data_IF_576955086884
#
_entry.id   IF_576955086884
#
_cell.length_a   1.000
_cell.length_b   1.000
_cell.length_c   1.000
_cell.angle_alpha   90.00
_cell.angle_beta   90.00
_cell.angle_gamma   90.00
#
_symmetry.space_group_name_H-M   'P 1'
#
loop_
_entity.id
_entity.type
_entity.pdbx_description
1 polymer ?
#
# COMPACT_ATOMS: atom_id res chain seq x y z
N UNK A 1 7.56 18.95 -13.97
CA UNK A 1 6.28 18.44 -12.80
C UNK A 1 4.60 18.84 -13.38
N UNK A 2 3.53 17.59 -13.85
CA UNK A 2 2.88 17.84 -14.60
C UNK A 2 0.94 18.38 -13.13
N UNK A 3 1.03 18.95 -12.42
CA UNK A 3 0.22 18.91 -11.67
C UNK A 3 -1.52 18.91 -12.09
N UNK A 4 -2.06 18.37 -11.84
CA UNK A 4 -3.51 18.47 -12.04
C UNK A 4 -4.36 20.01 -11.88
N UNK A 5 -4.96 20.46 -13.11
CA UNK A 5 -5.69 22.25 -12.10
C UNK A 5 -7.18 21.76 -11.76
N UNK A 6 -7.79 20.35 -12.07
CA UNK A 6 -9.11 19.92 -11.44
C UNK A 6 -9.11 20.18 -10.62
N UNK A 7 -10.48 21.16 -10.02
CA UNK A 7 -10.81 21.80 -8.54
C UNK A 7 -11.59 19.79 -7.89
N UNK A 8 -11.23 19.59 -7.36
CA UNK A 8 -11.01 18.42 -6.50
C UNK A 8 -12.83 18.32 -5.70
N UNK A 9 -14.02 17.61 -5.98
CA UNK A 9 -14.99 18.11 -4.98
C UNK A 9 -14.27 16.85 -4.05
N UNK A 10 -15.11 16.93 -3.25
CA UNK A 10 -15.54 16.07 -2.19
C UNK A 10 -16.41 14.92 -2.56
N UNK A 11 -16.50 13.55 -2.60
CA UNK A 11 -17.21 12.41 -2.87
C UNK A 11 -18.88 13.08 -2.37
N UNK A 12 -20.04 12.46 -3.18
CA UNK A 12 -21.38 12.81 -2.43
C UNK A 12 -21.54 12.53 -0.89
N UNK A 13 -21.31 11.44 -0.84
CA UNK A 13 -21.47 10.39 0.54
C UNK A 13 -21.20 11.14 1.56
N UNK A 14 -19.63 11.92 1.53
CA UNK A 14 -18.79 12.40 2.46
C UNK A 14 -19.31 13.91 3.39
N UNK A 15 -20.90 14.27 2.88
CA UNK A 15 -21.79 15.25 3.05
C UNK A 15 -22.31 14.69 4.53
N UNK A 16 -22.65 13.63 4.83
CA UNK A 16 -23.07 12.65 5.33
C UNK A 16 -22.30 12.80 6.99
N UNK A 17 -21.11 12.44 6.89
CA UNK A 17 -20.51 12.16 7.58
C UNK A 17 -19.99 13.72 8.27
N UNK A 18 -19.78 13.94 9.81
CA UNK A 18 -19.55 14.80 10.12
C UNK A 18 -18.02 14.79 10.15
N UNK A 19 -17.11 15.27 8.98
CA UNK A 19 -15.78 15.89 8.48
C UNK A 19 -15.49 17.07 9.59
N UNK A 20 -15.36 16.65 10.31
CA UNK A 20 -14.26 18.34 11.27
C UNK A 20 -13.27 18.88 10.73
N UNK A 21 -14.22 20.16 9.39
CA UNK A 21 -13.04 20.46 9.15
C UNK A 21 -11.68 21.24 9.79
N UNK A 22 -10.78 20.31 9.60
CA UNK A 22 -9.24 20.82 9.82
C UNK A 22 -9.20 21.94 11.15
N UNK A 23 -9.47 21.05 12.23
CA UNK A 23 -8.71 21.57 13.05
C UNK A 23 -6.89 21.23 12.88
N UNK A 24 -5.68 22.08 12.68
CA UNK A 24 -4.31 22.23 12.46
C UNK A 24 -3.65 20.86 13.58
N UNK A 25 -5.13 20.69 14.63
CA UNK A 25 -4.79 19.63 16.08
C UNK A 25 -5.87 18.91 16.06
N UNK A 26 -5.16 17.22 15.64
CA UNK A 26 -6.17 16.37 16.10
C UNK A 26 -6.46 16.30 17.99
N UNK A 27 -7.58 16.49 18.71
CA UNK A 27 -7.46 16.26 19.95
C UNK A 27 -6.51 15.12 20.62
N UNK A 28 -6.75 14.17 20.00
CA UNK A 28 -6.36 12.36 20.01
C UNK A 28 -5.12 12.02 18.99
N UNK A 29 -4.19 12.58 18.60
CA UNK A 29 -3.21 12.31 17.63
C UNK A 29 -3.42 10.51 18.12
N UNK A 30 -3.25 9.59 17.56
CA UNK A 30 -2.60 8.35 17.57
C UNK A 30 -1.21 8.22 17.88
N UNK A 31 -0.57 9.04 18.30
CA UNK A 31 0.91 8.75 18.57
C UNK A 31 0.32 8.83 20.06
N UNK A 32 -0.37 9.48 21.19
CA UNK A 32 -0.43 9.69 22.16
C UNK A 32 -1.79 8.18 22.73
N UNK A 33 -2.15 7.78 22.05
CA UNK A 33 -2.97 6.34 22.32
C UNK A 33 -2.62 5.31 22.10
N UNK A 34 -0.92 4.73 20.98
CA UNK A 34 -0.56 3.83 20.99
C UNK A 34 1.02 3.77 22.01
N UNK A 35 0.72 3.26 22.84
CA UNK A 35 1.87 2.39 24.11
C UNK A 35 2.28 0.89 24.10
N UNK A 36 3.56 0.79 23.73
CA UNK A 36 3.92 -0.59 23.69
C UNK A 36 4.43 -1.21 25.31
N UNK A 37 4.09 -0.32 26.81
CA UNK A 37 4.81 -0.21 27.79
C UNK A 37 3.92 -2.17 28.24
N UNK A 38 3.14 -1.97 27.55
CA UNK A 38 1.81 -3.49 28.19
C UNK A 38 2.22 -4.75 27.03
N UNK A 39 3.20 -4.43 26.42
CA UNK A 39 3.67 -5.89 25.30
C UNK A 39 4.54 -6.39 25.77
N UNK A 40 4.40 -8.00 25.75
CA UNK A 40 5.23 -8.84 26.64
C UNK A 40 7.12 -8.38 26.03
N UNK A 41 7.85 -8.27 26.98
CA UNK A 41 9.33 -8.40 25.81
C UNK A 41 9.86 -9.12 25.20
N UNK A 42 9.29 -10.17 24.79
CA UNK A 42 9.60 -10.95 23.68
C UNK A 42 8.64 -10.54 22.24
N UNK A 43 7.68 -10.30 22.66
CA UNK A 43 6.85 -9.72 21.49
C UNK A 43 7.31 -8.29 20.97
N UNK A 44 7.55 -7.24 22.11
CA UNK A 44 8.18 -6.01 21.59
C UNK A 44 9.51 -6.30 20.55
N UNK A 45 10.22 -7.05 20.93
CA UNK A 45 11.87 -7.61 19.93
C UNK A 45 10.63 -7.71 19.15
N UNK A 46 10.16 -8.82 18.51
CA UNK A 46 9.45 -9.08 17.26
C UNK A 46 9.00 -7.94 16.58
N UNK A 47 8.21 -7.10 17.43
CA UNK A 47 7.58 -5.67 16.57
C UNK A 47 8.87 -4.98 16.52
N UNK A 48 9.62 -4.88 17.03
CA UNK A 48 11.24 -3.95 16.35
C UNK A 48 11.73 -4.84 15.34
N UNK A 49 12.01 -6.42 15.19
CA UNK A 49 12.50 -6.91 14.08
C UNK A 49 11.71 -6.55 13.04
N UNK A 50 10.06 -6.33 12.91
CA UNK A 50 9.45 -6.30 11.84
C UNK A 50 9.49 -4.94 11.61
N UNK A 51 9.50 -4.22 12.62
CA UNK A 51 9.46 -2.77 12.04
C UNK A 51 10.82 -1.99 11.61
N UNK A 52 11.78 -2.82 11.49
CA UNK A 52 12.86 -2.62 10.97
C UNK A 52 13.35 -3.18 9.26
N UNK A 53 12.25 -3.96 9.02
CA UNK A 53 11.73 -4.54 7.81
C UNK A 53 11.44 -3.02 7.00
N UNK A 54 12.54 -2.85 5.44
CA UNK A 54 11.77 -1.86 4.63
C UNK A 54 11.49 -2.57 3.49
N UNK A 55 10.21 -1.65 3.12
CA UNK A 55 9.85 -2.74 1.88
C UNK A 55 10.08 -1.34 1.22
N UNK A 56 10.32 -2.20 -0.31
CA UNK A 56 11.05 -1.49 -1.52
C UNK A 56 10.03 -0.19 -2.21
N UNK A 57 10.71 1.02 -2.47
CA UNK A 57 9.46 2.05 -2.64
C UNK A 57 9.30 2.29 -4.25
N UNK A 58 10.16 1.38 -5.04
CA UNK A 58 10.23 1.48 -6.59
C UNK A 58 10.35 -0.29 -6.93
N UNK A 59 9.79 0.00 -8.53
CA UNK A 59 10.41 -1.74 -8.67
C UNK A 59 11.60 -1.61 -9.27
N UNK A 60 12.48 -0.41 -9.28
CA UNK A 60 14.00 -1.16 -9.26
C UNK A 60 14.72 -1.84 -8.43
N UNK A 61 13.95 -1.18 -7.26
CA UNK A 61 14.12 -1.74 -5.81
C UNK A 61 13.86 -2.80 -5.41
N UNK A 62 12.49 -3.68 -5.78
CA UNK A 62 11.72 -4.49 -5.81
C UNK A 62 12.73 -6.03 -6.10
N UNK A 63 12.68 -5.47 -8.09
CA UNK A 63 13.01 -6.60 -8.34
C UNK A 63 14.68 -6.85 -8.43
N UNK A 64 15.46 -6.35 -8.01
CA UNK A 64 16.60 -6.73 -6.94
C UNK A 64 17.21 -7.59 -5.79
N UNK A 65 15.64 -7.46 -4.90
CA UNK A 65 15.57 -8.34 -4.14
C UNK A 65 15.14 -9.55 -4.18
N UNK A 66 16.02 -10.38 -3.85
CA UNK A 66 15.66 -11.98 -3.91
C UNK A 66 14.43 -12.18 -3.14
N UNK A 67 14.09 -11.93 -1.54
CA UNK A 67 12.92 -12.07 -1.32
C UNK A 67 11.48 -11.84 -1.50
N UNK A 68 11.43 -10.58 -2.54
CA UNK A 68 10.34 -9.99 -3.96
C UNK A 68 10.32 -10.34 -4.96
N UNK A 69 10.94 -11.01 -5.83
CA UNK A 69 11.43 -12.36 -6.56
C UNK A 69 10.84 -13.11 -6.45
N UNK A 70 10.74 -13.89 -4.84
CA UNK A 70 10.38 -15.35 -4.46
C UNK A 70 8.90 -15.46 -4.18
N UNK A 71 8.54 -13.97 -3.58
CA UNK A 71 7.20 -13.79 -3.28
C UNK A 71 6.86 -13.48 -4.87
N UNK A 72 7.36 -12.83 -5.79
CA UNK A 72 6.11 -12.85 -6.96
C UNK A 72 6.58 -14.35 -7.74
N UNK A 73 7.38 -15.10 -7.95
CA UNK A 73 7.47 -16.57 -8.45
C UNK A 73 6.52 -16.84 -7.54
N UNK A 74 6.01 -17.31 -6.45
CA UNK A 74 5.21 -17.86 -5.66
C UNK A 74 3.60 -17.59 -5.75
N UNK A 75 3.68 -15.91 -6.37
CA UNK A 75 2.48 -15.73 -6.35
C UNK A 75 1.41 -16.22 -8.45
N UNK A 76 2.47 -16.38 -8.79
CA UNK A 76 2.19 -16.39 -10.46
C UNK A 76 2.37 -17.97 -10.42
N UNK A 77 3.28 -18.46 -9.35
CA UNK A 77 2.75 -19.58 -9.29
C UNK A 77 1.06 -20.60 -9.30
N UNK A 78 0.68 -19.59 -7.82
CA UNK A 78 -0.61 -19.98 -7.15
C UNK A 78 -1.76 -19.60 -8.20
N UNK A 79 -1.58 -18.50 -9.19
CA UNK A 79 -2.19 -17.57 -10.06
C UNK A 79 -2.58 -19.10 -11.20
N UNK A 80 -1.30 -19.50 -11.47
CA UNK A 80 -1.58 -20.84 -12.80
C UNK A 80 -2.04 -21.89 -12.35
N UNK A 81 -1.58 -22.25 -10.58
CA UNK A 81 -2.95 -23.27 -10.25
C UNK A 81 -4.33 -23.67 -10.44
N UNK A 82 -4.47 -21.82 -9.90
CA UNK A 82 -6.17 -21.53 -9.71
C UNK A 82 -6.63 -21.83 -11.04
N UNK A 83 -5.65 -21.53 -12.03
CA UNK A 83 -6.23 -21.45 -13.31
C UNK A 83 -7.03 -19.87 -13.48
N UNK A 84 -7.17 -18.69 -12.67
CA UNK A 84 -7.52 -17.70 -12.54
C UNK A 84 -7.41 -16.66 -13.94
N UNK A 85 -6.10 -16.87 -13.90
CA UNK A 85 -5.66 -15.81 -15.06
C UNK A 85 -4.75 -16.65 -16.05
N UNK A 86 -5.02 -15.53 -17.47
CA UNK A 86 -4.30 -16.07 -18.78
C UNK A 86 -3.34 -15.01 -19.16
N UNK A 87 -2.71 -14.97 -19.67
CA UNK A 87 -1.75 -14.05 -20.34
C UNK A 87 -2.10 -14.42 -21.66
N UNK A 88 -2.64 -12.70 -22.17
CA UNK A 88 -3.09 -12.19 -23.24
C UNK A 88 -2.42 -11.23 -23.89
N UNK A 89 -2.35 -11.23 -25.36
CA UNK A 89 -1.37 -10.13 -25.75
C UNK A 89 -2.79 -8.51 -25.81
N UNK A 90 -2.19 -7.28 -25.57
CA UNK A 90 -2.34 -6.62 -25.92
C UNK A 90 -3.46 -6.54 -27.03
N UNK A 91 -4.54 -6.53 -27.10
CA UNK A 91 -5.88 -6.49 -28.04
C UNK A 91 -6.06 -5.26 -28.69
N UNK A 92 -5.80 -5.15 -30.27
CA UNK A 92 -5.99 -4.23 -31.16
C UNK A 92 -6.54 -2.80 -30.70
N UNK A 93 -6.25 -1.95 -31.02
CA UNK A 93 -6.99 -0.52 -30.81
C UNK A 93 -7.07 -0.14 -28.98
N UNK A 94 -6.55 -1.24 -28.19
CA UNK A 94 -6.66 -1.03 -26.61
C UNK A 94 -4.60 -0.26 -26.29
N UNK A 95 -4.83 0.73 -25.56
CA UNK A 95 -3.41 1.28 -25.03
C UNK A 95 -3.49 0.34 -23.48
N UNK A 96 -2.32 -0.10 -23.25
CA UNK A 96 -1.84 -1.33 -21.96
C UNK A 96 -1.94 0.61 -20.91
N UNK A 97 -2.74 -0.16 -19.87
CA UNK A 97 -2.44 0.43 -19.00
C UNK A 97 -0.82 0.67 -18.33
N UNK A 98 -0.07 1.76 -18.68
CA UNK A 98 1.24 2.15 -18.29
C UNK A 98 1.65 2.30 -16.38
N UNK A 99 2.53 1.80 -16.23
CA UNK A 99 3.45 2.26 -14.76
C UNK A 99 3.88 3.82 -14.90
N UNK A 100 3.64 3.77 -13.62
CA UNK A 100 4.65 5.35 -13.93
C UNK A 100 5.85 5.09 -12.76
#
# INVERSE_FOLDING_TARGET
LRRSSRVSKPHIWMEDYIVMSKPSSCAHPISQCVSYNSISPTCRASLAAYSAITEPRTYDEAKADPKWIEAMKAEISALEANQTWTIVDLPLGKTPIGCK
#
